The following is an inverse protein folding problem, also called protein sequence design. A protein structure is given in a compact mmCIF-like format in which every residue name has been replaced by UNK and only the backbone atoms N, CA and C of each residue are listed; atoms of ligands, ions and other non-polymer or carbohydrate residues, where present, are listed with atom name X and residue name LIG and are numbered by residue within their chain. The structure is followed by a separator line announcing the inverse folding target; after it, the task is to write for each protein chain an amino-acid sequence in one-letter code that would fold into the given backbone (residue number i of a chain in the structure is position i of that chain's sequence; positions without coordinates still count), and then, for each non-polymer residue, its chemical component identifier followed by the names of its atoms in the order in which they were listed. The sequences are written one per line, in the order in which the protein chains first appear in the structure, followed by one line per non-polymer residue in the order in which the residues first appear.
data_IF_862067704364
#
_entry.id   IF_862067704364
#
_cell.length_a   1.000
_cell.length_b   1.000
_cell.length_c   1.000
_cell.angle_alpha   90.00
_cell.angle_beta   90.00
_cell.angle_gamma   90.00
#
_symmetry.space_group_name_H-M   'P 1'
#
loop_
_entity.id
_entity.type
_entity.pdbx_description
1 polymer ?
#
# COMPACT_ATOMS: atom_id res chain seq x y z
N UNK A 1 -6.96 -4.92 -10.12
CA UNK A 1 -8.56 -5.14 -10.46
C UNK A 1 -9.28 -5.71 -9.32
N UNK A 2 -10.73 -4.50 -9.07
CA UNK A 2 -11.68 -5.04 -8.11
C UNK A 2 -13.15 -4.47 -8.57
N UNK A 3 -13.92 -5.47 -7.45
CA UNK A 3 -15.30 -4.97 -8.47
C UNK A 3 -16.33 -5.03 -7.46
N UNK A 4 -17.26 -4.19 -7.44
CA UNK A 4 -18.17 -3.96 -6.79
C UNK A 4 -19.82 -3.08 -6.87
N UNK A 5 -20.64 -3.49 -7.12
CA UNK A 5 -21.83 -2.71 -6.94
C UNK A 5 -21.77 -2.69 -8.89
N UNK A 6 -21.64 -3.92 -9.27
CA UNK A 6 -21.72 -3.61 -11.05
C UNK A 6 -20.62 -2.86 -11.74
N UNK A 7 -19.52 -2.24 -10.79
CA UNK A 7 -18.42 -1.71 -11.13
C UNK A 7 -17.21 -2.30 -11.49
N UNK A 8 -15.84 -2.41 -12.19
CA UNK A 8 -15.01 -2.72 -12.35
C UNK A 8 -14.07 -1.48 -12.18
N UNK A 9 -13.01 -1.74 -11.15
CA UNK A 9 -11.75 -0.27 -10.65
C UNK A 9 -10.77 -1.12 -11.11
N UNK A 10 -9.91 -0.14 -12.18
CA UNK A 10 -8.35 -0.73 -12.46
C UNK A 10 -7.68 0.71 -12.58
N UNK A 11 -6.78 0.35 -12.00
CA UNK A 11 -5.49 1.47 -11.72
C UNK A 11 -4.42 1.24 -13.31
N UNK A 12 -4.57 2.20 -14.00
CA UNK A 12 -3.50 1.95 -15.19
C UNK A 12 -1.98 2.42 -14.93
N UNK A 13 -1.50 1.82 -16.06
CA UNK A 13 0.23 2.44 -16.06
C UNK A 13 0.46 4.08 -15.97
N UNK A 14 -0.85 5.38 -16.87
CA UNK A 14 -0.94 6.69 -16.04
C UNK A 14 -1.01 6.91 -14.91
N UNK A 15 -1.31 5.83 -14.09
CA UNK A 15 -1.51 6.75 -12.48
C UNK A 15 -2.75 6.70 -12.37
N UNK A 16 -4.01 6.32 -13.51
CA UNK A 16 -5.25 6.59 -13.31
C UNK A 16 -6.36 5.31 -13.17
N UNK A 17 -6.86 6.12 -11.55
CA UNK A 17 -7.94 5.04 -11.39
C UNK A 17 -9.67 5.38 -12.62
N UNK A 18 -9.76 4.15 -13.25
CA UNK A 18 -10.87 3.91 -13.94
C UNK A 18 -11.81 3.15 -13.80
N UNK A 19 -13.37 3.38 -13.50
CA UNK A 19 -14.00 2.77 -13.23
C UNK A 19 -15.49 2.51 -14.76
N UNK A 20 -15.37 1.46 -14.76
CA UNK A 20 -16.41 0.70 -15.69
C UNK A 20 -17.24 0.01 -15.27
N UNK A 21 -18.35 -0.30 -16.82
CA UNK A 21 -19.55 -0.71 -15.97
C UNK A 21 -19.46 -2.02 -16.27
N UNK A 22 -19.58 -3.06 -15.52
CA UNK A 22 -19.19 -4.80 -15.87
C UNK A 22 -20.63 -5.37 -16.68
N UNK A 23 -21.05 -3.98 -16.87
CA UNK A 23 -22.75 -4.81 -17.75
C UNK A 23 -22.37 -4.38 -19.54
N UNK A 24 -21.66 -3.77 -19.80
CA UNK A 24 -21.49 -3.06 -20.92
C UNK A 24 -19.95 -2.73 -21.23
N UNK A 25 -19.47 -2.89 -20.07
CA UNK A 25 -17.69 -2.35 -20.41
C UNK A 25 -17.14 -0.84 -21.19
N UNK A 26 -18.45 0.26 -20.53
CA UNK A 26 -18.85 1.87 -20.88
C UNK A 26 -17.47 2.25 -19.06
N UNK A 27 -16.55 3.18 -19.38
CA UNK A 27 -16.43 4.39 -19.16
C UNK A 27 -16.95 4.92 -18.13
N UNK A 28 -17.61 4.83 -16.96
CA UNK A 28 -18.46 5.51 -16.07
C UNK A 28 -17.58 6.69 -15.52
N UNK A 29 -16.31 6.97 -15.50
CA UNK A 29 -15.83 8.16 -14.73
C UNK A 29 -13.71 7.76 -14.17
N UNK A 30 -13.58 8.79 -14.41
CA UNK A 30 -11.55 8.15 -14.16
C UNK A 30 -11.39 9.56 -13.58
N UNK A 31 -9.69 8.80 -12.47
CA UNK A 31 -9.47 9.68 -11.77
C UNK A 31 -7.75 10.06 -12.14
N UNK A 32 -7.46 11.11 -12.88
CA UNK A 32 -6.25 11.14 -12.80
C UNK A 32 -5.46 11.41 -11.47
N UNK A 33 -4.16 11.15 -11.54
CA UNK A 33 -3.31 10.89 -10.40
C UNK A 33 -1.85 11.92 -11.13
N UNK A 34 -1.14 12.09 -10.47
CA UNK A 34 0.17 12.78 -10.56
C UNK A 34 0.87 12.00 -11.75
N UNK A 35 1.15 12.09 -12.81
CA UNK A 35 2.07 11.52 -14.20
C UNK A 35 3.68 11.32 -13.62
N UNK A 36 4.05 10.32 -13.49
CA UNK A 36 5.63 10.14 -12.90
C UNK A 36 6.09 9.57 -14.42
N UNK A 37 7.54 10.18 -14.03
CA UNK A 37 8.64 9.20 -15.55
C UNK A 37 8.84 7.84 -15.20
N UNK A 38 8.87 7.92 -14.00
CA UNK A 38 9.30 6.70 -13.32
C UNK A 38 7.71 5.62 -13.42
N UNK A 39 7.53 4.58 -14.03
CA UNK A 39 6.11 3.66 -13.99
C UNK A 39 6.30 2.61 -12.86
N UNK A 40 6.20 2.13 -12.18
CA UNK A 40 6.20 1.15 -11.27
C UNK A 40 6.23 -0.16 -12.07
N UNK A 41 7.24 -1.34 -11.55
CA UNK A 41 7.08 -2.42 -12.69
C UNK A 41 6.09 -3.21 -11.30
N UNK A 42 5.58 -2.66 -9.99
CA UNK A 42 4.21 -3.83 -9.33
C UNK A 42 3.33 -2.79 -9.60
N UNK A 43 2.48 -3.66 -9.75
CA UNK A 43 0.76 -3.99 -9.63
C UNK A 43 0.13 -2.52 -8.74
N UNK A 44 -0.11 -2.07 -9.09
CA UNK A 44 -1.08 -0.65 -8.26
C UNK A 44 -2.14 -1.57 -7.03
N UNK A 45 -1.96 -0.91 -5.92
CA UNK A 45 -2.61 -1.68 -4.43
C UNK A 45 -4.03 -1.08 -5.04
N UNK A 46 -5.33 -1.70 -5.16
CA UNK A 46 -6.79 -1.11 -4.65
C UNK A 46 -7.18 -1.61 -3.76
N UNK A 47 -7.89 -0.69 -2.70
CA UNK A 47 -8.81 -1.49 -1.80
C UNK A 47 -9.87 -0.89 -1.74
N UNK A 48 -11.09 -1.46 -1.92
CA UNK A 48 -12.67 -1.32 -1.20
C UNK A 48 -13.12 -1.23 -0.15
N UNK A 49 -14.12 0.00 0.25
CA UNK A 49 -14.71 -0.16 1.47
C UNK A 49 -15.85 0.42 1.14
N UNK A 50 -17.13 0.41 1.79
CA UNK A 50 -18.70 1.16 1.79
C UNK A 50 -18.64 1.91 1.27
N UNK A 51 -17.90 3.01 0.80
CA UNK A 51 -18.16 4.13 0.42
C UNK A 51 -16.74 4.71 -0.22
N UNK A 52 -15.65 4.33 -0.58
CA UNK A 52 -14.63 4.74 -0.70
C UNK A 52 -13.61 3.59 -1.94
N UNK A 53 -13.10 3.81 -3.03
CA UNK A 53 -12.56 3.51 -3.59
C UNK A 53 -10.86 4.24 -2.96
N UNK A 54 -9.75 3.04 -2.74
CA UNK A 54 -8.64 3.71 -2.44
C UNK A 54 -7.48 2.89 -3.10
N UNK A 55 -6.65 3.94 -3.39
CA UNK A 55 -5.38 3.09 -4.43
C UNK A 55 -4.57 3.93 -4.06
N UNK A 56 -3.11 3.21 -4.50
CA UNK A 56 -1.93 4.10 -4.08
C UNK A 56 -1.41 4.04 -5.96
N UNK A 57 -0.44 5.32 -6.23
CA UNK A 57 -0.02 5.80 -7.33
C UNK A 57 1.68 4.61 -7.64
N UNK A 58 2.29 5.39 -8.72
CA UNK A 58 3.65 4.64 -8.78
C UNK A 58 4.92 5.42 -7.76
N UNK A 59 4.46 6.69 -7.36
CA UNK A 59 5.12 6.86 -6.43
C UNK A 59 5.10 6.97 -4.85
N UNK A 60 3.59 6.12 -4.54
CA UNK A 60 3.37 5.38 -3.42
C UNK A 60 1.87 6.51 -2.99
N UNK A 61 1.83 7.68 -3.52
CA UNK A 61 0.97 7.89 -2.90
C UNK A 61 -0.40 7.88 -2.74
N UNK A 62 -1.46 7.94 -1.87
CA UNK A 62 -2.96 7.12 -1.72
C UNK A 62 -3.55 8.39 -2.22
N UNK A 63 -4.54 7.95 -2.69
CA UNK A 63 -5.75 8.60 -3.04
C UNK A 63 -7.01 7.49 -2.57
N UNK A 64 -8.32 8.67 -2.03
CA UNK A 64 -9.21 7.88 -1.99
C UNK A 64 -10.86 8.64 -2.77
N UNK A 65 -10.98 8.31 -3.46
CA UNK A 65 -12.39 8.41 -3.90
C UNK A 65 -14.20 7.83 -3.74
N UNK A 66 -14.49 8.37 -3.74
CA UNK A 66 -16.27 8.13 -3.78
C UNK A 66 -16.31 7.28 -4.74
N UNK A 67 -16.82 5.80 -4.35
CA UNK A 67 -16.50 5.08 -5.56
C UNK A 67 -18.00 5.09 -6.28
N UNK A 68 -18.79 5.77 -6.56
CA UNK A 68 -20.13 5.87 -7.07
C UNK A 68 -19.20 7.36 -8.23
N UNK A 69 -19.42 8.23 -7.32
CA UNK A 69 -19.02 9.57 -8.68
C UNK A 69 -17.71 9.72 -9.20
N UNK A 70 -16.12 8.90 -8.49
CA UNK A 70 -15.22 8.99 -8.55
C UNK A 70 -14.34 10.39 -7.88
N UNK A 71 -15.30 11.35 -7.10
CA UNK A 71 -14.52 12.40 -6.73
C UNK A 71 -13.79 12.00 -5.91
N UNK A 72 -12.77 13.34 -5.62
CA UNK A 72 -11.58 12.72 -4.56
C UNK A 72 -11.87 13.61 -3.37
N UNK A 73 -11.94 12.50 -2.22
CA UNK A 73 -12.12 13.01 -0.98
C UNK A 73 -10.55 12.96 -0.28
N UNK A 74 -10.00 12.45 -0.40
CA UNK A 74 -8.14 12.93 0.37
C UNK A 74 -7.28 11.86 -0.76
N UNK A 75 -6.37 12.96 -0.11
CA UNK A 75 -4.77 12.44 -1.22
C UNK A 75 -4.03 12.77 0.05
N UNK A 76 -2.72 11.76 0.07
CA UNK A 76 -2.34 11.17 1.28
C UNK A 76 -0.73 11.45 0.09
N UNK A 77 0.73 12.22 0.26
CA UNK A 77 1.44 11.82 -0.01
C UNK A 77 2.23 10.80 0.68
N UNK A 78 2.92 9.88 0.13
CA UNK A 78 4.18 9.02 1.01
C UNK A 78 5.13 9.42 1.45
N UNK A 79 5.78 10.58 0.22
CA UNK A 79 7.14 10.63 -0.09
C UNK A 79 7.42 11.62 0.18
N UNK A 80 8.67 12.45 0.73
CA UNK A 80 9.53 13.47 0.10
C UNK A 80 10.17 12.97 -0.56
N UNK A 81 9.94 14.02 -2.19
CA UNK A 81 10.44 13.74 -3.22
C UNK A 81 11.89 14.41 -3.13
N UNK A 82 12.81 13.65 -2.71
CA UNK A 82 14.50 13.92 -2.90
C UNK A 82 15.01 13.46 -3.90
N UNK A 83 14.83 14.41 -4.88
CA UNK A 83 15.58 14.56 -6.31
C UNK A 83 16.99 13.85 -6.36
N UNK A 84 17.18 13.41 -6.78
CA UNK A 84 18.79 12.25 -6.87
C UNK A 84 19.29 11.17 -6.67
N UNK A 85 18.05 10.53 -6.00
CA UNK A 85 18.23 8.74 -6.34
C UNK A 85 17.37 7.68 -7.17
N UNK A 86 17.67 7.45 -7.84
CA UNK A 86 16.89 6.60 -9.03
C UNK A 86 16.74 5.06 -8.28
N UNK A 87 15.81 5.44 -7.49
CA UNK A 87 15.65 4.18 -6.71
C UNK A 87 14.12 4.06 -6.70
N UNK A 88 13.94 3.14 -7.81
CA UNK A 88 12.48 2.68 -7.86
C UNK A 88 11.44 2.11 -6.96
N UNK A 89 10.69 2.90 -6.56
CA UNK A 89 9.66 2.53 -5.21
C UNK A 89 9.01 1.58 -5.35
N UNK A 90 9.30 1.00 -4.34
CA UNK A 90 8.04 -0.87 -3.97
C UNK A 90 7.46 -0.57 -3.01
N UNK A 91 6.00 -0.38 -3.12
CA UNK A 91 5.31 -0.39 -1.81
C UNK A 91 4.22 -1.81 -1.12
N UNK A 92 3.89 -1.97 -0.39
CA UNK A 92 3.57 -3.00 -0.16
C UNK A 92 2.04 -3.05 -0.66
N UNK A 93 0.97 -4.26 -0.64
CA UNK A 93 -0.06 -3.94 -0.79
C UNK A 93 -0.74 -3.02 -0.37
N UNK A 94 -2.13 -2.33 0.29
CA UNK A 94 -2.67 -1.92 0.75
C UNK A 94 -3.89 -2.97 1.71
N UNK A 95 -3.84 -3.14 3.13
CA UNK A 95 -4.45 -3.65 3.99
C UNK A 95 -5.43 -2.63 5.11
N UNK A 96 -6.78 -2.46 4.79
CA UNK A 96 -7.45 -2.17 5.78
C UNK A 96 -7.95 -2.66 6.83
N UNK A 97 -8.40 -2.32 8.31
CA UNK A 97 -9.24 -2.99 9.37
C UNK A 97 -10.52 -2.27 9.32
N UNK A 98 -11.27 -1.00 8.19
CA UNK A 98 -12.18 -0.92 8.76
C UNK A 98 -12.20 0.86 8.99
N UNK A 99 -11.27 1.09 9.95
CA UNK A 99 -10.88 2.40 10.48
C UNK A 99 -9.39 2.72 9.95
N UNK A 100 -8.36 2.04 9.52
CA UNK A 100 -6.89 2.22 9.45
C UNK A 100 -6.59 1.69 8.39
N UNK A 101 -6.01 2.68 7.22
CA UNK A 101 -5.05 1.86 6.42
C UNK A 101 -3.60 1.51 6.98
N UNK A 102 -2.96 0.62 6.09
CA UNK A 102 -1.34 0.00 6.75
C UNK A 102 -0.88 -0.33 5.01
N UNK A 103 0.28 0.09 5.16
CA UNK A 103 0.87 0.08 4.00
C UNK A 103 2.35 0.24 4.28
N UNK A 104 3.58 -0.70 3.55
CA UNK A 104 4.92 -0.22 3.77
C UNK A 104 5.47 0.05 2.94
N UNK A 105 7.15 0.51 1.93
CA UNK A 105 7.77 0.56 1.05
C UNK A 105 9.13 0.34 1.48
N UNK A 106 9.63 0.20 0.26
CA UNK A 106 11.29 -0.19 0.64
C UNK A 106 12.45 1.22 0.80
N UNK A 107 11.81 2.17 1.45
CA UNK A 107 12.58 3.54 1.88
C UNK A 107 12.15 3.69 3.14
N UNK A 108 12.36 2.42 4.36
CA UNK A 108 11.95 2.11 5.76
C UNK A 108 10.61 3.04 5.93
N UNK A 109 9.57 3.00 5.09
CA UNK A 109 8.55 3.34 6.03
C UNK A 109 7.28 2.37 5.48
N UNK A 110 6.96 2.66 6.81
CA UNK A 110 5.58 1.41 7.06
C UNK A 110 4.52 2.63 7.68
N UNK A 111 3.27 2.73 7.29
CA UNK A 111 2.30 4.26 7.65
C UNK A 111 1.07 3.36 8.21
N UNK A 112 0.49 4.09 9.05
CA UNK A 112 -1.15 3.38 9.39
C UNK A 112 -1.55 5.19 9.29
N UNK A 113 -2.59 4.92 8.17
CA UNK A 113 -3.51 6.44 7.65
C UNK A 113 -4.65 6.05 8.17
N UNK A 114 -5.54 7.11 8.41
CA UNK A 114 -7.10 7.20 8.77
C UNK A 114 -7.80 7.25 7.59
N UNK A 115 -8.43 5.97 7.85
CA UNK A 115 -9.47 5.57 6.41
C UNK A 115 -10.23 7.06 5.86
N UNK A 116 -10.50 7.81 6.90
CA UNK A 116 -11.80 9.03 6.49
C UNK A 116 -11.37 9.75 6.33
N UNK A 117 -10.29 10.22 6.89
CA UNK A 117 -9.30 11.89 6.77
C UNK A 117 -7.99 11.31 5.79
N UNK A 118 -7.40 10.44 5.94
CA UNK A 118 -5.70 10.77 5.08
C UNK A 118 -4.95 10.85 5.81
N UNK A 119 -5.45 11.00 6.99
CA UNK A 119 -4.39 11.63 7.98
C UNK A 119 -3.26 10.50 8.59
N UNK A 120 -2.18 10.61 8.32
CA UNK A 120 -0.85 9.28 8.59
C UNK A 120 -1.18 9.79 10.23
N UNK A 121 -1.30 8.26 11.45
CA UNK A 121 -1.59 8.59 12.34
C UNK A 121 -0.19 8.19 12.93
N UNK A 122 0.53 7.23 12.57
CA UNK A 122 1.88 7.17 13.28
C UNK A 122 2.80 6.59 12.06
N UNK A 123 4.16 6.37 12.15
CA UNK A 123 4.97 6.10 11.06
C UNK A 123 5.94 4.92 11.68
N UNK A 124 6.08 4.73 10.90
CA UNK A 124 7.67 3.53 11.62
C UNK A 124 8.68 3.69 10.66
N UNK A 125 10.03 3.24 10.97
CA UNK A 125 10.76 2.80 10.18
C UNK A 125 10.91 1.25 9.81
N UNK A 126 10.50 0.80 8.99
CA UNK A 126 10.64 -0.68 8.66
C UNK A 126 10.70 -0.83 6.73
N UNK A 127 11.26 -1.46 6.06
CA UNK A 127 11.64 -1.85 4.98
C UNK A 127 10.96 -2.85 4.56
N UNK A 128 9.84 -2.97 3.99
CA UNK A 128 9.15 -3.92 3.83
C UNK A 128 8.02 -4.20 2.68
N UNK A 129 7.92 -4.85 1.92
CA UNK A 129 6.90 -4.90 0.69
C UNK A 129 6.00 -5.83 0.55
N UNK A 130 6.41 -6.39 1.79
CA UNK A 130 4.85 -7.76 1.84
C UNK A 130 3.84 -7.10 2.40
N UNK A 131 2.71 -7.59 1.55
CA UNK A 131 1.17 -6.96 2.12
C UNK A 131 1.38 -7.19 3.85
N UNK A 132 0.77 -6.88 4.74
CA UNK A 132 1.30 -6.42 5.96
C UNK A 132 -0.63 -7.47 6.33
N UNK A 133 0.09 -8.27 7.52
CA UNK A 133 -1.31 -8.64 8.16
C UNK A 133 -2.04 -8.30 9.60
N UNK A 134 -3.32 -7.86 9.41
CA UNK A 134 -3.89 -7.27 10.28
C UNK A 134 -4.81 -8.39 11.12
N UNK A 135 -4.48 -8.37 12.79
CA UNK A 135 -4.75 -9.78 13.64
C UNK A 135 -5.21 -9.05 15.09
N UNK A 136 -6.58 -8.56 15.39
CA UNK A 136 -6.96 -8.03 16.43
C UNK A 136 -6.29 -6.54 16.69
N UNK A 137 -5.11 -6.31 17.61
CA UNK A 137 -4.56 -5.25 18.11
C UNK A 137 -3.09 -5.35 17.34
N UNK A 138 -3.08 -5.97 15.99
CA UNK A 138 -1.43 -6.41 15.97
C UNK A 138 -1.14 -6.16 14.47
N UNK A 139 -0.22 -6.04 13.93
CA UNK A 139 0.15 -5.86 12.84
C UNK A 139 1.40 -6.70 12.68
N UNK A 140 1.08 -7.37 11.43
CA UNK A 140 2.39 -8.66 11.03
C UNK A 140 2.52 -8.30 9.97
N UNK A 141 4.50 -8.24 9.95
CA UNK A 141 5.03 -7.45 8.52
C UNK A 141 6.59 -8.83 9.16
N UNK A 142 7.26 -8.22 7.42
CA UNK A 142 8.39 -8.99 7.10
C UNK A 142 9.38 -8.31 6.57
N UNK A 143 10.48 -7.57 7.10
CA UNK A 143 11.21 -6.42 6.23
C UNK A 143 12.01 -7.30 5.46
N UNK A 144 12.27 -6.58 4.38
CA UNK A 144 13.45 -6.88 3.18
C UNK A 144 14.76 -7.54 3.76
N UNK A 145 15.24 -7.77 5.07
CA UNK A 145 15.96 -8.38 5.48
C UNK A 145 15.85 -9.47 6.44
N UNK A 146 14.88 -9.75 6.35
CA UNK A 146 14.01 -11.46 6.81
C UNK A 146 13.77 -11.24 8.45
N UNK A 147 13.40 -10.33 8.79
CA UNK A 147 12.82 -9.77 10.05
C UNK A 147 11.30 -9.78 9.69
N UNK A 148 10.85 -11.06 10.76
CA UNK A 148 9.08 -10.91 11.26
C UNK A 148 9.17 -9.83 12.43
N UNK A 149 7.88 -8.28 12.03
CA UNK A 149 7.98 -7.37 13.14
C UNK A 149 6.54 -7.63 13.60
N UNK A 150 6.59 -7.78 14.56
CA UNK A 150 4.82 -7.53 15.16
C UNK A 150 4.83 -5.94 15.97
N UNK A 151 3.76 -5.25 15.59
CA UNK A 151 3.09 -3.80 15.87
C UNK A 151 2.11 -3.98 16.49
N UNK A 152 2.17 -3.12 17.57
CA UNK A 152 0.52 -2.46 18.68
C UNK A 152 0.03 -1.69 17.31
N UNK A 153 -1.29 -1.59 16.51
CA UNK A 153 -2.20 -1.53 15.51
C UNK A 153 -2.55 0.38 15.96
N UNK A 154 -2.33 0.43 17.32
CA UNK A 154 -2.82 1.53 17.76
C UNK A 154 -2.01 2.91 17.82
N UNK A 155 -0.27 2.85 17.83
CA UNK A 155 0.42 3.60 18.11
C UNK A 155 1.61 3.13 17.41
N UNK A 156 1.70 1.79 16.68
CA UNK A 156 2.77 1.38 15.77
C UNK A 156 3.83 0.89 16.60
N UNK A 157 4.14 0.98 17.73
CA UNK A 157 4.99 0.33 18.28
C UNK A 157 5.41 -1.19 18.42
N UNK A 158 6.50 -1.33 18.32
CA UNK A 158 7.43 -2.41 18.14
C UNK A 158 7.02 -3.61 19.36
N UNK A 159 6.44 -4.24 19.22
CA UNK A 159 6.14 -5.79 20.25
C UNK A 159 7.52 -6.26 20.28
N UNK A 160 7.50 -6.74 19.12
CA UNK A 160 8.18 -7.84 18.81
C UNK A 160 9.28 -8.27 17.12
N UNK A 161 10.20 -8.22 17.49
CA UNK A 161 11.47 -8.83 16.40
C UNK A 161 11.79 -10.29 16.12
N UNK A 162 11.54 -10.79 15.29
CA UNK A 162 11.94 -11.62 15.23
C UNK A 162 13.21 -11.98 13.86
N UNK A 163 14.15 -12.71 13.58
CA UNK A 163 14.98 -12.75 12.53
C UNK A 163 14.27 -14.35 11.90
N UNK A 164 13.99 -14.36 10.90
CA UNK A 164 13.06 -15.81 10.25
C UNK A 164 14.62 -16.34 9.63
N UNK A 165 15.81 -15.64 9.44
CA UNK A 165 16.27 -16.07 8.57
C UNK A 165 18.17 -16.81 9.49
N UNK A 166 17.59 -16.38 10.85
CA UNK A 166 18.77 -16.88 12.09
C UNK A 166 19.63 -18.13 11.87
N UNK A 167 18.79 -19.30 11.07
CA UNK A 167 19.14 -20.49 10.50
C UNK A 167 20.28 -20.67 9.55
N UNK A 168 20.05 -19.62 8.72
CA UNK A 168 20.75 -19.33 7.66
C UNK A 168 21.82 -18.67 7.85
N UNK A 169 23.21 -19.74 7.02
CA UNK A 169 24.53 -18.64 7.25
C UNK A 169 24.50 -17.22 6.82
N UNK A 170 24.79 -16.20 7.37
CA UNK A 170 24.92 -14.64 7.26
C UNK A 170 25.16 -13.84 5.83
N UNK A 171 26.46 -14.73 5.38
CA UNK A 171 26.48 -14.50 3.76
C UNK A 171 25.77 -14.86 2.49
N UNK A 172 24.86 -15.75 3.14
CA UNK A 172 23.52 -16.22 2.56
C UNK A 172 22.19 -15.55 2.62
N UNK A 173 22.13 -14.84 3.19
CA UNK A 173 20.67 -14.19 3.65
C UNK A 173 20.20 -13.18 2.73
N UNK A 174 21.32 -12.79 2.14
CA UNK A 174 20.94 -11.74 0.73
C UNK A 174 20.53 -11.87 -0.45
N UNK A 175 20.23 -13.55 -0.48
CA UNK A 175 19.69 -14.25 -1.28
C UNK A 175 18.51 -14.65 -1.40
N UNK A 176 17.91 -14.48 0.13
CA UNK A 176 16.55 -14.84 0.40
C UNK A 176 15.65 -13.57 0.07
N UNK A 177 14.42 -13.42 -0.29
CA UNK A 177 13.93 -12.12 0.00
C UNK A 177 12.11 -13.00 0.53
N UNK A 178 11.64 -12.19 1.74
CA UNK A 178 10.12 -12.50 1.83
C UNK A 178 9.19 -12.93 0.39
N UNK A 179 8.09 -13.36 -0.13
CA UNK A 179 7.56 -13.25 -0.91
C UNK A 179 6.18 -13.03 -0.11
N UNK A 180 5.97 -13.10 0.79
CA UNK A 180 3.92 -13.02 1.65
C UNK A 180 4.69 -14.35 2.47
N UNK A 181 2.72 -14.23 3.26
CA UNK A 181 2.12 -14.90 3.80
C UNK A 181 1.29 -15.51 3.78
N UNK A 182 1.43 -17.20 4.04
CA UNK A 182 0.51 -18.33 3.60
C UNK A 182 -0.28 -18.67 4.70
#
# INVERSE_FOLDING_TARGET
IKIKDGKIFVVDMENTLRCFSIVNGKNLWSVPTELTIVSSQKKQSIILTKNLVIFSNSIGDLTAVDYKSGEIIWQTPTQILNFGKNITLRNSDIVSDGSFIYMSNNRNEFFAIDLKTGIIKWKQEINSEIRPVVVSDYIITVSNEGLMIILNKLDGNIIRINNILKNIKEKKRKNYYPVGFI
#
